data_IF_120371756246
#
_entry.id   IF_120371756246
#
_cell.length_a   1.000
_cell.length_b   1.000
_cell.length_c   1.000
_cell.angle_alpha   90.00
_cell.angle_beta   90.00
_cell.angle_gamma   90.00
#
_symmetry.space_group_name_H-M   'P 1'
#
loop_
_entity.id
_entity.type
_entity.pdbx_description
1 polymer ?
#
# COMPACT_ATOMS: atom_id res chain seq x y z
N UNK A 1 -20.39 -43.30 -61.00
CA UNK A 1 -19.56 -41.99 -60.79
C UNK A 1 -19.49 -42.17 -58.95
N UNK A 2 -19.09 -42.46 -58.38
CA UNK A 2 -19.01 -41.84 -57.09
C UNK A 2 -18.46 -40.70 -56.49
N UNK A 3 -18.77 -39.45 -56.17
CA UNK A 3 -18.57 -38.30 -55.46
C UNK A 3 -18.32 -38.42 -53.97
N UNK A 4 -16.88 -38.00 -53.86
CA UNK A 4 -15.88 -38.49 -52.39
C UNK A 4 -16.46 -37.15 -51.72
N UNK A 5 -16.92 -36.95 -50.65
CA UNK A 5 -17.43 -35.87 -49.87
C UNK A 5 -16.00 -35.94 -48.93
N UNK A 6 -14.70 -34.85 -49.10
CA UNK A 6 -13.77 -34.57 -48.49
C UNK A 6 -14.46 -33.55 -47.30
N UNK A 7 -14.66 -34.24 -45.88
CA UNK A 7 -14.50 -33.36 -44.93
C UNK A 7 -13.24 -32.78 -44.41
N UNK A 8 -12.85 -31.87 -44.53
CA UNK A 8 -12.21 -30.71 -44.20
C UNK A 8 -12.23 -30.67 -42.84
N UNK A 9 -11.87 -31.58 -41.37
CA UNK A 9 -11.32 -31.24 -40.22
C UNK A 9 -10.51 -29.97 -39.77
N UNK A 10 -11.35 -28.92 -39.32
CA UNK A 10 -10.78 -27.59 -39.08
C UNK A 10 -9.89 -28.14 -37.68
N UNK A 11 -8.52 -28.26 -37.33
CA UNK A 11 -7.98 -28.56 -36.39
C UNK A 11 -8.37 -26.81 -35.82
N UNK A 12 -9.14 -26.51 -34.25
CA UNK A 12 -8.92 -25.51 -33.54
C UNK A 12 -8.29 -25.97 -32.84
N UNK A 13 -7.11 -25.19 -33.08
CA UNK A 13 -5.85 -24.78 -32.63
C UNK A 13 -5.99 -24.23 -30.49
N UNK A 14 -6.64 -25.40 -29.82
CA UNK A 14 -6.78 -24.09 -28.34
C UNK A 14 -5.35 -24.43 -27.96
N UNK A 15 -4.78 -22.65 -28.67
CA UNK A 15 -3.80 -21.82 -27.92
C UNK A 15 -4.40 -21.64 -26.29
N UNK A 16 -4.27 -22.48 -25.18
CA UNK A 16 -4.24 -21.92 -24.31
C UNK A 16 -3.43 -20.83 -24.34
N UNK A 17 -4.11 -20.17 -23.75
CA UNK A 17 -3.55 -18.87 -22.66
C UNK A 17 -3.21 -18.86 -21.83
N UNK A 18 -1.74 -19.22 -21.55
CA UNK A 18 -1.22 -19.30 -20.53
C UNK A 18 -1.33 -17.65 -19.74
N UNK A 19 -2.09 -17.76 -19.35
CA UNK A 19 -2.15 -16.02 -18.08
C UNK A 19 -1.41 -16.48 -17.71
N UNK A 20 0.07 -14.98 -18.28
CA UNK A 20 1.40 -14.84 -18.03
C UNK A 20 0.63 -13.77 -16.60
N UNK A 21 0.98 -14.80 -15.53
CA UNK A 21 0.90 -14.06 -14.02
C UNK A 21 1.75 -13.18 -14.03
N UNK A 22 1.95 -11.73 -14.65
CA UNK A 22 2.03 -10.60 -14.45
C UNK A 22 2.73 -10.67 -12.65
N UNK A 23 4.43 -10.43 -12.70
CA UNK A 23 4.66 -10.01 -11.42
C UNK A 23 4.31 -8.88 -10.48
N UNK A 24 3.52 -8.91 -9.30
CA UNK A 24 2.81 -7.77 -8.50
C UNK A 24 3.91 -6.53 -8.44
N UNK A 25 3.65 -5.53 -8.97
CA UNK A 25 4.55 -4.33 -8.65
C UNK A 25 3.53 -3.31 -7.78
N UNK A 26 4.26 -3.17 -6.32
CA UNK A 26 3.67 -2.25 -5.29
C UNK A 26 3.60 -1.17 -5.77
N UNK A 27 4.72 -0.37 -6.05
CA UNK A 27 4.63 0.95 -6.44
C UNK A 27 3.53 1.32 -7.21
N UNK A 28 1.84 -0.19 -7.72
CA UNK A 28 0.83 0.53 -8.08
C UNK A 28 0.11 0.44 -6.82
N UNK A 29 0.44 0.38 -6.03
CA UNK A 29 -0.82 0.68 -4.74
C UNK A 29 -0.15 1.33 -3.74
N UNK A 30 -1.03 2.59 -3.92
CA UNK A 30 -1.22 3.68 -2.66
C UNK A 30 -1.43 3.59 -1.50
N UNK A 31 -0.44 3.28 -0.45
CA UNK A 31 -1.35 3.52 1.12
C UNK A 31 -1.56 5.00 1.28
N UNK A 32 -2.82 4.96 2.52
CA UNK A 32 -3.60 5.59 2.46
C UNK A 32 -4.12 6.66 1.72
N UNK A 33 -4.11 5.88 0.20
CA UNK A 33 -5.48 6.35 -0.24
C UNK A 33 -6.57 5.21 -0.92
N UNK A 34 -5.74 3.70 -0.78
CA UNK A 34 -6.63 2.97 -0.81
C UNK A 34 -7.29 2.36 0.35
N UNK A 35 -8.68 2.09 0.10
CA UNK A 35 -9.29 2.26 1.09
C UNK A 35 -9.95 0.36 1.21
N UNK A 36 -10.05 -0.15 2.54
CA UNK A 36 -10.97 -1.54 2.41
C UNK A 36 -11.72 -1.74 1.74
N UNK A 37 -12.81 -0.29 1.66
CA UNK A 37 -14.11 -0.50 0.62
C UNK A 37 -13.57 -0.61 -0.76
N UNK A 38 -12.24 0.03 -1.07
CA UNK A 38 -12.06 -0.14 -2.66
C UNK A 38 -11.67 -1.92 -3.50
N UNK A 39 -11.22 -2.48 -1.83
CA UNK A 39 -10.59 -3.70 -1.30
C UNK A 39 -11.98 -4.72 -1.84
N UNK A 40 -12.49 -4.24 -1.42
CA UNK A 40 -14.30 -4.93 -1.17
C UNK A 40 -14.81 -5.12 -2.30
N UNK A 41 -15.30 -3.94 -2.96
CA UNK A 41 -15.24 -3.88 -4.31
C UNK A 41 -14.74 -4.58 -5.49
N UNK A 42 -13.46 -4.40 -5.54
CA UNK A 42 -12.59 -5.48 -6.69
C UNK A 42 -12.12 -6.81 -6.48
N UNK A 43 -12.56 -6.98 -5.20
CA UNK A 43 -12.44 -8.71 -4.69
C UNK A 43 -13.50 -9.04 -4.26
N UNK A 44 -14.43 -9.67 -4.28
CA UNK A 44 -15.31 -9.91 -3.52
C UNK A 44 -14.94 -11.49 -2.51
N UNK A 45 -13.90 -12.04 -2.98
CA UNK A 45 -13.41 -13.07 -2.35
C UNK A 45 -12.51 -12.60 -1.32
N UNK A 46 -12.07 -11.50 -0.88
CA UNK A 46 -11.10 -10.49 0.45
C UNK A 46 -11.37 -11.44 1.67
N UNK A 47 -10.72 -11.87 2.08
CA UNK A 47 -11.35 -12.50 3.81
C UNK A 47 -10.15 -11.63 4.38
N UNK A 48 -10.97 -11.20 5.71
CA UNK A 48 -10.38 -11.11 6.95
C UNK A 48 -9.78 -12.38 7.57
N UNK A 49 -8.18 -12.15 8.00
CA UNK A 49 -7.37 -13.21 8.90
C UNK A 49 -6.83 -12.14 9.60
N UNK A 50 -6.62 -13.51 11.04
CA UNK A 50 -5.60 -13.12 12.28
C UNK A 50 -4.27 -12.77 11.72
N UNK A 51 -3.50 -12.00 11.50
CA UNK A 51 -2.24 -11.69 11.22
C UNK A 51 -0.82 -12.05 12.69
N UNK A 52 -0.18 -13.03 12.50
CA UNK A 52 0.92 -12.94 13.43
C UNK A 52 1.80 -11.46 12.68
N UNK A 53 2.29 -10.39 13.82
CA UNK A 53 2.97 -9.37 13.72
C UNK A 53 4.37 -9.35 13.94
N UNK A 54 5.05 -9.33 13.09
CA UNK A 54 6.70 -9.76 13.12
C UNK A 54 7.30 -8.51 13.93
N UNK A 55 6.99 -7.30 14.11
CA UNK A 55 7.69 -6.28 14.83
C UNK A 55 7.15 -6.37 16.23
N UNK A 56 5.98 -6.93 16.65
CA UNK A 56 5.27 -7.23 18.21
C UNK A 56 6.23 -7.99 19.06
N UNK A 57 5.55 -8.12 20.15
CA UNK A 57 6.19 -9.25 21.24
C UNK A 57 5.00 -10.07 21.16
N UNK A 58 5.20 -11.63 21.49
CA UNK A 58 4.33 -12.56 21.34
C UNK A 58 3.12 -12.23 22.27
N UNK A 59 3.38 -11.72 23.47
CA UNK A 59 2.48 -11.90 24.09
C UNK A 59 1.72 -10.23 24.02
N UNK A 60 2.20 -9.36 23.10
CA UNK A 60 0.87 -9.03 22.45
C UNK A 60 0.74 -7.25 23.46
N UNK A 61 1.90 -7.40 24.15
CA UNK A 61 1.91 -6.02 25.22
C UNK A 61 2.33 -4.84 24.64
N UNK A 62 3.15 -5.15 22.97
CA UNK A 62 3.47 -3.47 22.45
C UNK A 62 2.57 -3.72 21.10
N UNK A 63 1.45 -2.54 21.07
CA UNK A 63 0.48 -2.53 20.05
C UNK A 63 1.28 -0.95 19.42
N UNK A 64 1.27 -1.21 17.98
CA UNK A 64 1.49 -0.09 17.32
C UNK A 64 -0.15 0.77 17.18
N UNK A 65 -0.27 1.57 17.92
CA UNK A 65 -1.67 2.24 17.97
C UNK A 65 -2.05 3.00 16.15
N UNK A 66 -0.90 3.00 15.42
CA UNK A 66 -1.30 3.03 13.82
C UNK A 66 -2.51 2.11 13.49
N UNK A 67 -2.08 1.05 13.54
CA UNK A 67 -2.89 0.31 12.81
C UNK A 67 -3.83 -0.72 13.24
N UNK A 68 -4.90 -1.40 12.75
CA UNK A 68 -5.50 -2.75 13.35
C UNK A 68 -4.70 -4.14 13.62
N UNK A 69 -4.31 -3.71 14.46
CA UNK A 69 -2.76 -4.90 14.80
C UNK A 69 -3.39 -6.71 15.11
N UNK A 70 -2.87 -7.03 14.56
CA UNK A 70 -3.08 -8.84 14.26
C UNK A 70 -4.61 -9.08 13.31
N UNK A 71 -5.19 -8.31 12.67
CA UNK A 71 -6.32 -8.28 11.89
C UNK A 71 -5.46 -7.92 10.18
N UNK A 72 -5.72 -8.70 9.67
CA UNK A 72 -5.13 -8.35 7.94
C UNK A 72 -6.54 -8.73 6.94
N UNK A 73 -5.97 -8.18 5.83
CA UNK A 73 -6.79 -8.70 4.42
C UNK A 73 -6.48 -9.35 3.70
N UNK A 74 -6.83 -10.44 3.32
CA UNK A 74 -6.18 -11.27 2.03
C UNK A 74 -6.90 -11.16 0.49
N UNK A 75 -6.02 -11.02 -0.67
CA UNK A 75 -7.16 -11.20 -1.96
C UNK A 75 -5.95 -12.46 -2.45
N UNK A 76 -7.27 -12.91 -3.31
CA UNK A 76 -6.66 -13.84 -4.42
C UNK A 76 -5.81 -13.14 -6.12
N UNK A 77 -6.23 -11.15 -5.58
CA UNK A 77 -5.74 -11.21 -6.81
C UNK A 77 -3.99 -10.21 -6.10
N UNK A 78 -3.65 -10.36 -5.30
CA UNK A 78 -2.46 -10.39 -4.48
C UNK A 78 -1.53 -11.27 -4.13
N UNK A 79 -1.23 -12.34 -4.22
CA UNK A 79 -0.55 -13.46 -3.73
C UNK A 79 0.56 -12.99 -2.69
N UNK A 80 0.36 -13.86 -1.45
CA UNK A 80 1.66 -13.16 -0.57
C UNK A 80 1.25 -12.06 0.08
N UNK A 81 0.19 -11.39 -0.53
CA UNK A 81 0.22 -9.56 0.19
C UNK A 81 -1.04 -9.71 1.00
N UNK A 82 -0.75 -9.34 2.14
CA UNK A 82 -2.03 -8.88 3.48
C UNK A 82 -2.05 -7.42 3.61
N UNK A 83 -3.46 -6.93 3.90
CA UNK A 83 -3.11 -5.52 3.77
C UNK A 83 -3.95 -5.23 4.90
N UNK A 84 -3.56 -3.83 6.08
CA UNK A 84 -3.99 -3.77 6.77
C UNK A 84 -4.55 -2.72 7.39
N UNK A 85 -5.57 -1.91 7.77
CA UNK A 85 -5.90 -0.64 7.83
C UNK A 85 -5.26 -0.19 8.68
N UNK A 86 -4.76 1.53 8.56
CA UNK A 86 -4.18 2.30 9.72
C UNK A 86 -4.32 2.53 10.36
N UNK A 87 -6.11 2.62 10.91
CA UNK A 87 -6.47 2.55 12.69
C UNK A 87 -7.90 1.81 12.25
N UNK A 88 -8.13 1.53 13.23
CA UNK A 88 -9.45 0.90 13.53
C UNK A 88 -10.94 1.73 12.81
N UNK A 89 -10.54 3.31 12.99
CA UNK A 89 -11.53 4.10 13.19
C UNK A 89 -11.44 4.48 11.92
N UNK A 90 -10.53 4.72 10.84
CA UNK A 90 -10.30 4.17 9.52
C UNK A 90 -10.38 3.37 8.33
N UNK A 91 -10.75 4.07 7.29
CA UNK A 91 -11.26 3.00 6.28
C UNK A 91 -9.80 2.66 5.45
N UNK A 92 -8.91 3.64 5.33
CA UNK A 92 -7.51 3.37 4.27
C UNK A 92 -6.38 2.44 4.74
N UNK A 93 -6.13 1.81 4.01
CA UNK A 93 -4.96 0.74 4.28
C UNK A 93 -3.90 1.36 4.53
N UNK A 94 -3.10 1.34 5.66
CA UNK A 94 -1.97 2.05 6.18
C UNK A 94 -0.37 1.33 5.54
N UNK A 95 -0.71 -0.11 5.79
CA UNK A 95 0.23 -1.08 5.68
C UNK A 95 -0.08 -2.41 5.55
N UNK A 96 1.00 -2.95 4.67
CA UNK A 96 1.71 -4.27 3.74
C UNK A 96 2.03 -5.09 4.33
N UNK A 97 1.60 -6.07 4.50
CA UNK A 97 2.69 -7.46 5.06
C UNK A 97 2.92 -8.54 4.18
N UNK A 98 4.19 -8.90 3.83
CA UNK A 98 4.14 -9.70 2.38
C UNK A 98 4.94 -10.78 3.41
N UNK A 99 4.10 -11.67 2.51
CA UNK A 99 4.40 -13.82 3.01
C UNK A 99 5.17 -14.06 2.49
N UNK A 100 5.47 -15.22 2.67
CA UNK A 100 6.70 -16.23 2.13
C UNK A 100 6.21 -16.53 0.56
N UNK A 101 4.96 -16.09 0.42
CA UNK A 101 4.09 -16.50 -0.83
C UNK A 101 4.34 -15.16 -2.17
N UNK A 102 4.79 -14.58 -1.41
CA UNK A 102 4.78 -12.79 -1.81
C UNK A 102 5.93 -13.29 -3.08
N UNK A 103 6.25 -12.89 -4.72
CA UNK A 103 7.35 -12.62 -5.67
C UNK A 103 6.53 -11.34 -6.58
N UNK A 104 7.55 -10.50 -6.58
CA UNK A 104 7.26 -9.30 -7.35
C UNK A 104 8.18 -7.99 -7.20
N UNK A 105 7.45 -6.65 -7.18
CA UNK A 105 8.30 -5.30 -7.43
C UNK A 105 8.10 -4.84 -5.72
N UNK A 106 8.94 -4.33 -5.30
CA UNK A 106 8.79 -3.73 -3.69
C UNK A 106 8.63 -2.39 -4.68
N UNK A 107 7.94 -1.08 -3.63
CA UNK A 107 7.53 -0.10 -4.16
C UNK A 107 8.47 0.52 -4.93
N UNK A 108 9.61 0.57 -4.13
CA UNK A 108 11.35 1.40 -4.75
C UNK A 108 11.55 0.34 -6.08
N UNK A 109 10.62 -0.26 -6.74
CA UNK A 109 10.69 -1.12 -8.00
C UNK A 109 12.49 -2.24 -7.97
N UNK A 110 12.69 -2.44 -6.13
CA UNK A 110 13.31 -3.94 -6.48
C UNK A 110 12.54 -5.47 -6.31
N UNK A 111 13.15 -6.27 -7.10
CA UNK A 111 12.13 -7.46 -6.84
C UNK A 111 12.67 -8.65 -6.17
N UNK A 112 11.93 -8.95 -5.49
CA UNK A 112 11.80 -10.34 -4.13
C UNK A 112 10.96 -10.91 -4.69
N UNK A 113 11.80 -12.62 -4.38
CA UNK A 113 10.84 -13.49 -4.33
C UNK A 113 11.27 -14.14 -2.46
N UNK A 114 10.34 -13.98 -2.00
CA UNK A 114 10.38 -14.02 -0.58
C UNK A 114 10.63 -15.84 -0.27
N UNK A 115 10.07 -16.55 -0.95
CA UNK A 115 9.96 -17.77 -0.70
C UNK A 115 11.79 -18.29 -0.81
N UNK A 116 12.65 -17.80 -1.81
CA UNK A 116 14.04 -17.92 -1.96
C UNK A 116 15.33 -17.07 -1.22
N UNK A 117 14.95 -15.44 -1.31
CA UNK A 117 15.72 -14.49 -0.74
C UNK A 117 16.20 -14.34 0.38
N UNK A 118 17.79 -14.48 0.83
CA UNK A 118 18.29 -14.62 2.06
C UNK A 118 18.45 -13.37 2.37
N UNK A 119 18.95 -13.05 3.44
CA UNK A 119 19.04 -11.63 4.28
C UNK A 119 20.52 -10.75 3.65
N UNK A 120 21.88 -11.66 3.38
CA UNK A 120 22.73 -11.00 2.65
C UNK A 120 22.28 -10.52 1.15
N UNK A 121 21.70 -11.52 1.04
CA UNK A 121 20.99 -11.06 -0.67
C UNK A 121 20.43 -9.47 -0.72
N UNK A 122 19.52 -9.65 0.04
CA UNK A 122 18.90 -8.53 0.04
C UNK A 122 19.43 -7.42 0.66
N UNK A 123 20.42 -7.60 1.85
CA UNK A 123 21.04 -6.19 2.45
C UNK A 123 22.26 -5.82 1.10
N UNK A 124 22.25 -6.81 0.44
CA UNK A 124 23.17 -6.11 -1.00
C UNK A 124 22.54 -5.07 -1.94
N UNK A 125 20.93 -5.69 -2.18
CA UNK A 125 20.76 -4.93 -3.12
C UNK A 125 20.29 -3.31 -2.41
N UNK A 126 21.21 -2.89 -1.46
CA UNK A 126 20.84 -1.57 -0.92
C UNK A 126 22.12 -0.72 -0.46
N UNK A 127 21.92 0.72 -0.52
CA UNK A 127 23.34 1.24 -0.15
C UNK A 127 23.56 1.64 1.26
N UNK A 128 22.09 1.50 2.14
CA UNK A 128 22.16 1.95 3.28
C UNK A 128 20.48 1.06 4.15
N UNK A 129 21.16 0.86 4.96
CA UNK A 129 20.02 -0.27 6.09
C UNK A 129 20.32 -0.07 7.43
N UNK A 130 19.30 0.08 8.25
CA UNK A 130 20.03 -0.36 9.75
C UNK A 130 19.60 -1.67 9.65
N UNK A 131 20.74 -2.47 9.97
CA UNK A 131 20.55 -3.66 9.98
C UNK A 131 20.47 -4.28 11.59
N UNK A 132 19.72 -5.61 11.77
CA UNK A 132 19.56 -6.45 12.97
C UNK A 132 19.22 -5.88 14.04
N UNK A 133 18.04 -4.60 13.93
CA UNK A 133 17.48 -3.99 14.83
C UNK A 133 16.65 -5.25 15.35
N UNK A 134 16.52 -4.96 16.81
CA UNK A 134 15.52 -5.75 17.24
C UNK A 134 14.53 -5.12 18.45
N UNK A 135 13.61 -5.39 18.74
CA UNK A 135 12.91 -5.13 19.82
C UNK A 135 13.16 -6.66 21.07
N UNK A 136 13.43 -6.28 21.94
CA UNK A 136 14.06 -7.32 22.93
C UNK A 136 12.92 -8.28 22.92
N UNK A 137 11.64 -7.71 22.88
CA UNK A 137 10.78 -9.41 22.73
C UNK A 137 10.11 -10.19 21.77
N UNK A 138 10.50 -9.20 20.69
CA UNK A 138 10.34 -9.98 19.45
C UNK A 138 10.83 -10.81 19.03
N UNK A 139 10.21 -12.50 18.02
CA UNK A 139 11.10 -13.36 17.68
C UNK A 139 12.09 -13.25 16.47
N UNK A 140 12.20 -11.83 16.01
CA UNK A 140 12.60 -11.79 14.57
C UNK A 140 13.83 -9.94 14.85
N UNK A 141 14.46 -10.12 13.71
CA UNK A 141 15.64 -9.40 13.99
C UNK A 141 14.78 -8.59 12.55
N UNK A 142 15.01 -7.23 12.97
CA UNK A 142 14.29 -6.14 11.60
C UNK A 142 15.84 -5.46 10.59
N UNK A 143 15.59 -5.22 9.65
CA UNK A 143 16.59 -4.93 8.36
C UNK A 143 15.46 -3.86 8.58
N UNK A 144 15.42 -2.37 8.25
CA UNK A 144 15.06 -1.34 8.07
C UNK A 144 15.49 -0.15 7.03
N UNK A 145 14.41 -0.06 6.13
CA UNK A 145 15.29 1.38 5.25
C UNK A 145 13.79 2.28 5.80
N UNK A 146 14.61 3.59 5.80
CA UNK A 146 13.72 4.40 5.85
C UNK A 146 12.75 4.61 6.97
N UNK A 147 12.46 4.09 7.94
CA UNK A 147 11.10 3.69 8.99
C UNK A 147 9.97 3.64 8.02
N UNK A 148 9.75 2.88 6.36
CA UNK A 148 8.97 2.88 5.62
C UNK A 148 8.66 1.23 5.15
N UNK A 149 10.30 0.27 5.54
CA UNK A 149 9.92 -1.03 4.81
C UNK A 149 10.65 -1.46 5.69
N UNK A 150 10.59 -2.51 6.33
CA UNK A 150 10.80 -3.46 7.12
C UNK A 150 11.01 -4.96 6.98
N UNK A 151 12.16 -5.56 6.75
CA UNK A 151 12.26 -7.07 6.50
C UNK A 151 13.10 -7.47 7.93
N UNK A 152 12.25 -8.86 7.53
CA UNK A 152 12.31 -9.80 9.41
C UNK A 152 12.92 -10.88 9.07
N UNK A 153 13.99 -11.39 10.04
CA UNK A 153 14.95 -12.55 10.03
C UNK A 153 14.71 -13.12 11.08
N UNK A 154 13.73 -14.36 11.31
CA UNK A 154 13.95 -15.21 12.71
C UNK A 154 14.94 -15.28 13.64
N UNK A 155 14.93 -14.54 14.90
CA UNK A 155 15.81 -14.65 15.94
C UNK A 155 16.17 -16.58 16.06
N UNK A 156 17.28 -17.27 16.18
CA UNK A 156 17.59 -17.76 16.45
C UNK A 156 18.48 -17.91 18.15
N UNK A 157 16.98 -18.42 19.36
CA UNK A 157 17.22 -17.89 20.60
C UNK A 157 18.13 -19.01 21.38
N UNK A 158 18.71 -20.08 20.29
CA UNK A 158 19.73 -20.76 21.18
C UNK A 158 20.99 -20.32 20.99
N UNK A 159 21.10 -19.44 19.67
CA UNK A 159 23.01 -19.07 19.25
C UNK A 159 23.22 -18.26 20.83
N UNK A 160 24.24 -18.82 20.62
CA UNK A 160 25.34 -17.81 21.86
C UNK A 160 26.63 -17.48 21.11
N UNK A 161 27.16 -16.09 21.38
CA UNK A 161 26.38 -15.47 22.33
C UNK A 161 25.39 -14.42 21.65
N UNK A 162 24.48 -14.05 22.41
CA UNK A 162 23.05 -13.37 21.38
C UNK A 162 23.54 -11.64 20.87
N UNK A 163 25.03 -11.32 21.67
CA UNK A 163 25.50 -9.58 20.89
C UNK A 163 26.95 -10.29 21.46
N UNK A 164 27.66 -9.24 20.32
CA UNK A 164 27.23 -9.20 19.08
C UNK A 164 26.29 -9.89 18.28
N UNK A 165 25.14 -9.58 17.34
CA UNK A 165 24.58 -10.07 16.34
C UNK A 165 25.77 -10.53 15.60
N UNK A 166 25.64 -11.85 15.15
CA UNK A 166 26.62 -12.81 14.45
C UNK A 166 25.95 -12.43 12.61
N UNK A 167 26.69 -11.41 12.20
CA UNK A 167 26.19 -10.88 10.54
C UNK A 167 26.50 -11.89 9.55
N UNK A 168 27.56 -13.34 10.03
CA UNK A 168 27.90 -14.09 8.89
C UNK A 168 26.47 -15.15 8.86
N UNK A 169 25.90 -15.26 10.06
CA UNK A 169 25.04 -16.08 10.42
C UNK A 169 23.38 -15.86 9.88
N UNK A 170 23.31 -14.56 10.33
CA UNK A 170 21.97 -13.93 9.90
C UNK A 170 21.84 -13.89 8.85
N UNK A 171 23.00 -12.94 7.63
CA UNK A 171 23.17 -12.96 6.49
C UNK A 171 22.55 -14.73 5.55
N UNK A 172 23.00 -15.48 5.98
CA UNK A 172 22.69 -16.85 5.53
C UNK A 172 21.10 -17.12 5.66
N UNK A 173 20.21 -16.39 6.64
CA UNK A 173 18.71 -16.65 6.81
C UNK A 173 17.75 -16.37 5.48
N UNK A 174 17.10 -17.04 5.46
CA UNK A 174 16.09 -16.18 4.68
C UNK A 174 14.92 -15.36 5.25
N UNK A 175 14.37 -14.15 4.57
CA UNK A 175 13.73 -13.56 4.92
C UNK A 175 12.05 -13.76 5.17
N UNK A 176 11.65 -13.74 6.27
CA UNK A 176 10.55 -14.54 6.84
C UNK A 176 9.25 -13.46 6.52
N UNK A 177 9.35 -12.19 6.35
CA UNK A 177 8.39 -11.19 5.95
C UNK A 177 8.63 -10.10 5.64
N UNK A 178 8.36 -9.36 4.87
CA UNK A 178 8.20 -7.65 4.96
C UNK A 178 7.28 -7.03 5.17
N UNK A 179 7.35 -5.99 6.05
CA UNK A 179 5.61 -5.35 6.24
C UNK A 179 6.28 -3.71 5.72
N UNK A 180 5.48 -2.82 4.91
CA UNK A 180 5.63 -1.50 4.17
C UNK A 180 4.71 -0.49 4.82
N UNK A 181 4.76 0.21 5.41
CA UNK A 181 4.15 1.16 6.13
C UNK A 181 4.20 2.32 5.82
N UNK A 182 2.80 3.19 5.73
CA UNK A 182 2.82 4.80 5.41
C UNK A 182 2.25 5.37 6.69
N UNK A 183 2.31 6.91 6.92
CA UNK A 183 1.73 7.13 8.29
C UNK A 183 0.01 8.03 7.21
N UNK A 184 -0.58 7.47 7.59
CA UNK A 184 -1.93 8.34 6.93
C UNK A 184 -1.98 9.54 7.42
N UNK A 185 -2.02 9.88 9.04
CA UNK A 185 -2.20 10.56 9.21
C UNK A 185 -1.27 11.90 9.21
N UNK A 186 -0.06 11.83 8.84
CA UNK A 186 0.54 13.07 8.21
C UNK A 186 0.35 13.55 6.85
N UNK A 187 -0.13 11.83 6.10
CA UNK A 187 -0.40 12.01 4.80
C UNK A 187 -2.16 13.08 4.36
N UNK A 188 -2.87 12.65 5.26
CA UNK A 188 -4.29 13.02 4.77
C UNK A 188 -3.76 14.47 5.47
N UNK A 189 -3.24 14.65 6.70
CA UNK A 189 -2.97 16.57 7.12
C UNK A 189 -2.07 17.10 6.06
N UNK A 190 -1.88 16.36 5.17
CA UNK A 190 -0.91 17.29 4.01
C UNK A 190 -1.39 17.32 2.78
N UNK A 191 -2.71 16.38 2.60
CA UNK A 191 -2.79 16.46 1.62
C UNK A 191 -4.68 17.57 1.72
N UNK A 192 -5.07 17.69 3.17
CA UNK A 192 -5.91 18.64 3.26
C UNK A 192 -5.15 20.27 3.56
N UNK A 193 -4.16 20.06 4.10
CA UNK A 193 -2.73 20.91 3.77
C UNK A 193 -2.78 22.15 2.68
N UNK A 194 -2.68 21.32 1.81
CA UNK A 194 -2.78 21.17 0.41
C UNK A 194 -3.67 21.54 -0.50
N UNK A 195 -4.98 21.64 -0.45
CA UNK A 195 -6.28 21.72 -0.56
C UNK A 195 -6.69 22.64 -1.27
N UNK A 196 -6.86 23.27 -1.81
CA UNK A 196 -7.38 24.87 -2.27
C UNK A 196 -8.81 25.00 -1.40
N UNK A 197 -9.45 26.40 -1.28
CA UNK A 197 -10.27 26.87 -0.40
C UNK A 197 -11.79 26.73 -1.81
N UNK A 198 -12.68 25.74 -1.59
CA UNK A 198 -13.60 25.60 -2.54
C UNK A 198 -14.94 26.71 -2.19
N UNK A 199 -15.25 27.66 -3.16
CA UNK A 199 -16.58 28.70 -2.65
C UNK A 199 -17.93 28.43 -3.95
N UNK A 200 -18.84 28.01 -3.31
CA UNK A 200 -20.26 27.75 -4.77
C UNK A 200 -20.79 28.79 -3.98
N UNK A 201 -21.20 29.74 -5.21
CA UNK A 201 -21.81 30.91 -5.17
C UNK A 201 -22.08 31.85 -3.85
N UNK A 202 -20.89 31.91 -3.54
CA UNK A 202 -19.81 33.29 -2.50
C UNK A 202 -19.91 31.99 -0.94
N UNK A 203 -20.50 31.14 -0.74
CA UNK A 203 -20.01 29.75 0.49
C UNK A 203 -19.40 28.95 0.68
N UNK A 204 -18.44 28.45 1.36
CA UNK A 204 -17.59 27.98 1.69
C UNK A 204 -17.92 26.64 1.69
N UNK A 205 -17.68 25.75 0.55
CA UNK A 205 -18.41 23.95 0.61
C UNK A 205 -16.81 23.14 0.44
N UNK A 206 -17.08 22.29 1.19
CA UNK A 206 -16.27 20.55 1.10
C UNK A 206 -16.46 20.38 -0.16
N UNK A 207 -15.22 19.14 -0.53
CA UNK A 207 -14.83 18.33 -2.01
C UNK A 207 -16.33 17.88 -2.60
N UNK A 208 -16.63 16.98 -1.33
CA UNK A 208 -17.77 16.00 -1.62
C UNK A 208 -19.21 17.05 -1.93
N UNK A 209 -19.42 17.53 -1.85
CA UNK A 209 -20.68 18.78 -2.24
C UNK A 209 -20.03 19.44 -3.71
N UNK A 210 -18.85 19.61 -4.09
CA UNK A 210 -18.66 19.90 -5.36
C UNK A 210 -18.54 18.58 -6.17
N UNK A 211 -18.26 17.56 -5.50
CA UNK A 211 -18.50 16.27 -6.67
C UNK A 211 -20.17 15.95 -6.42
N UNK A 212 -20.93 16.39 -6.30
CA UNK A 212 -23.05 16.59 -6.57
C UNK A 212 -22.68 17.83 -7.76
N UNK A 213 -21.84 18.23 -7.78
CA UNK A 213 -22.56 19.05 -8.81
C UNK A 213 -21.78 19.04 -10.50
N UNK A 214 -23.24 18.44 -10.93
CA UNK A 214 -23.22 18.09 -12.07
C UNK A 214 -22.64 19.72 -13.26
N UNK A 215 -21.01 18.88 -14.20
CA UNK A 215 -20.96 20.26 -14.99
C UNK A 215 -21.67 21.33 -15.89
N UNK A 216 -22.86 20.52 -16.36
CA UNK A 216 -23.63 21.02 -16.82
C UNK A 216 -24.55 22.63 -16.34
N UNK A 217 -24.34 22.22 -14.56
CA UNK A 217 -25.50 23.25 -13.68
C UNK A 217 -24.34 24.24 -13.90
N UNK A 218 -22.99 24.43 -14.08
CA UNK A 218 -21.83 25.11 -13.71
C UNK A 218 -21.98 26.07 -14.57
N UNK A 219 -22.01 27.88 -14.36
CA UNK A 219 -22.02 28.87 -15.79
C UNK A 219 -20.74 29.13 -15.49
N UNK A 220 -19.28 29.28 -14.44
CA UNK A 220 -18.35 29.39 -14.74
C UNK A 220 -17.68 29.25 -13.51
N UNK A 221 -16.25 28.98 -13.51
CA UNK A 221 -15.55 28.50 -12.44
C UNK A 221 -14.08 29.57 -12.69
N UNK A 222 -13.66 30.74 -11.26
CA UNK A 222 -12.78 31.76 -11.33
C UNK A 222 -11.78 30.40 -10.39
N UNK A 223 -10.22 30.76 -10.97
CA UNK A 223 -9.34 30.18 -10.47
C UNK A 223 -8.47 31.10 -9.35
N UNK A 224 -8.61 31.73 -8.07
CA UNK A 224 -7.31 31.92 -7.56
C UNK A 224 -6.13 31.90 -7.25
N UNK A 225 -4.98 32.20 -7.18
CA UNK A 225 -3.71 31.76 -6.92
C UNK A 225 -3.07 32.94 -6.35
N UNK A 226 -1.80 32.27 -5.14
CA UNK A 226 -1.07 33.25 -4.49
C UNK A 226 -1.87 34.49 -3.55
N UNK A 227 -1.24 35.50 -4.25
CA UNK A 227 -1.63 37.12 -3.16
C UNK A 227 -3.20 37.27 -3.73
N UNK A 228 -3.63 36.82 -4.94
CA UNK A 228 -5.04 37.13 -5.43
C UNK A 228 -5.40 36.08 -4.36
N UNK A 229 -5.93 34.94 -4.13
CA UNK A 229 -6.34 33.93 -3.24
C UNK A 229 -6.43 34.46 -2.03
N UNK A 230 -5.28 34.81 -1.26
CA UNK A 230 -5.08 35.76 0.11
C UNK A 230 -5.60 36.89 0.23
N UNK A 231 -5.50 37.74 -0.52
CA UNK A 231 -6.39 39.12 0.11
C UNK A 231 -7.57 39.07 -0.31
N UNK A 232 -8.08 37.91 -0.65
CA UNK A 232 -9.94 37.65 -0.50
C UNK A 232 -10.00 36.84 0.28
N UNK A 233 -9.58 35.77 0.82
CA UNK A 233 -9.62 34.94 1.60
C UNK A 233 -8.82 34.73 2.83
N UNK A 234 -7.92 35.42 3.03
CA UNK A 234 -6.89 35.64 3.98
C UNK A 234 -5.62 34.11 3.79
N UNK A 235 -6.09 33.49 5.12
CA UNK A 235 -5.01 32.50 5.21
C UNK A 235 -5.71 31.09 4.56
N UNK A 236 -7.08 31.05 4.63
CA UNK A 236 -7.67 29.95 4.21
C UNK A 236 -7.48 29.97 2.72
N UNK A 237 -7.18 31.31 2.03
CA UNK A 237 -6.68 30.97 0.43
C UNK A 237 -5.45 31.09 0.52
N UNK A 238 -4.36 30.28 1.27
CA UNK A 238 -3.04 30.05 0.93
C UNK A 238 -2.61 29.29 -0.15
N UNK A 239 -3.73 28.02 -0.10
CA UNK A 239 -3.34 26.61 -0.87
C UNK A 239 -4.30 27.33 -2.66
N UNK A 240 -4.71 28.61 -2.54
CA UNK A 240 -5.48 28.78 -3.73
C UNK A 240 -7.43 28.73 -2.99
N UNK A 241 -8.21 28.85 -4.32
CA UNK A 241 -9.40 29.06 -4.28
C UNK A 241 -10.15 28.88 -5.38
N UNK A 242 -11.31 27.89 -5.38
CA UNK A 242 -11.89 27.96 -6.50
C UNK A 242 -13.13 28.26 -6.13
N UNK A 243 -13.73 29.41 -6.85
CA UNK A 243 -15.05 29.99 -6.91
C UNK A 243 -15.64 29.33 -8.10
N UNK A 244 -17.12 28.95 -7.77
CA UNK A 244 -17.91 28.08 -8.56
C UNK A 244 -19.41 28.67 -9.04
N UNK A 245 -19.55 29.15 -9.90
CA UNK A 245 -20.97 29.88 -9.94
C UNK A 245 -20.98 29.22 -10.84
N UNK A 246 -22.84 28.64 -10.68
CA UNK A 246 -24.49 28.58 -11.23
C UNK A 246 -25.09 28.92 -12.08
N UNK A 247 -25.37 28.02 -12.94
CA UNK A 247 -26.47 28.62 -13.75
C UNK A 247 -27.68 29.15 -13.01
N UNK A 248 -28.20 30.05 -13.17
CA UNK A 248 -29.50 30.72 -12.56
C UNK A 248 -30.78 29.60 -13.63
N UNK A 249 -31.12 29.20 -12.61
CA UNK A 249 -32.51 28.44 -13.34
C UNK A 249 -33.65 29.61 -13.00
#
# INVERSE_FOLDING_TARGET
MKKGLQILALLFSLKSISQQKNDIKLSEIKLCELTLDNLKQNDVELKQINLEEMDLCSDGFVQDGRFENRIGYTSKLYPGVIFQKYRKDLNSIGKIHLTKDFKGYLPDGKYVDLKNIKAGELIAKYDSLDIWTSRGCSDYLGINRNKEIYFYVKLNKQKEPRYPIDDKYYSEQQIEGIDIVSDCYSTQQNTQKNKPLYIVEGKEVTEEIIAEIKPDDVESINVLKDISATKKYGEKGKNGVIEIYLKKK
#
